data_IF_898127094461
#
_entry.id   IF_898127094461
#
_cell.length_a   1.000
_cell.length_b   1.000
_cell.length_c   1.000
_cell.angle_alpha   90.00
_cell.angle_beta   90.00
_cell.angle_gamma   90.00
#
_symmetry.space_group_name_H-M   'P 1'
#
loop_
_entity.id
_entity.type
_entity.pdbx_description
1 polymer ?
#
# COMPACT_ATOMS: atom_id res chain seq x y z
N UNK A 1 -13.81 20.85 -5.35
CA UNK A 1 -13.56 19.63 -4.82
C UNK A 1 -13.65 18.82 -5.64
N UNK A 2 -12.55 18.26 -5.16
CA UNK A 2 -12.68 17.35 -6.07
C UNK A 2 -13.12 15.78 -5.62
N UNK A 3 -13.26 15.91 -4.68
CA UNK A 3 -14.00 14.38 -4.19
C UNK A 3 -13.18 13.07 -4.96
N UNK A 4 -11.96 13.78 -5.37
CA UNK A 4 -11.12 12.37 -5.31
C UNK A 4 -10.02 11.69 -4.11
N UNK A 5 -10.13 10.56 -3.66
CA UNK A 5 -9.32 10.18 -2.51
C UNK A 5 -7.80 10.05 -2.98
N UNK A 6 -7.09 10.67 -2.05
CA UNK A 6 -5.96 10.06 -2.17
C UNK A 6 -5.26 8.72 -2.70
N UNK A 7 -4.64 8.42 -3.77
CA UNK A 7 -4.01 7.39 -4.01
C UNK A 7 -2.28 7.17 -3.79
N UNK A 8 -2.42 6.32 -3.13
CA UNK A 8 -0.61 6.21 -3.40
C UNK A 8 0.10 4.56 -3.68
N UNK A 9 1.26 4.90 -3.71
CA UNK A 9 1.66 3.53 -4.14
C UNK A 9 2.62 2.69 -2.95
N UNK A 10 2.37 1.66 -2.48
CA UNK A 10 3.04 1.67 -1.61
C UNK A 10 3.98 0.26 -1.55
N UNK A 11 5.15 0.28 -1.12
CA UNK A 11 6.10 -0.86 -1.13
C UNK A 11 6.55 -1.55 0.24
N UNK A 12 5.80 -2.78 0.90
CA UNK A 12 6.26 -3.16 2.00
C UNK A 12 7.59 -4.46 2.02
N UNK A 13 8.54 -4.10 2.33
CA UNK A 13 9.19 -5.48 2.79
C UNK A 13 9.14 -6.50 4.24
N UNK A 14 8.81 -7.75 4.17
CA UNK A 14 8.80 -8.21 5.51
C UNK A 14 9.83 -9.37 5.11
N UNK A 15 9.96 -9.92 6.82
CA UNK A 15 10.98 -10.66 6.82
C UNK A 15 10.75 -11.63 6.60
N UNK A 16 9.53 -12.44 6.74
CA UNK A 16 8.83 -13.38 5.81
C UNK A 16 8.18 -13.24 4.69
N UNK A 17 7.40 -14.17 4.79
CA UNK A 17 5.97 -13.83 3.21
C UNK A 17 4.99 -13.16 3.81
N UNK A 18 4.58 -12.35 3.09
CA UNK A 18 3.59 -11.61 3.33
C UNK A 18 2.22 -12.09 3.00
N UNK A 19 1.63 -10.97 3.98
CA UNK A 19 0.52 -11.29 4.57
C UNK A 19 -0.94 -11.09 2.95
N UNK A 20 -0.27 -11.45 1.86
CA UNK A 20 -1.07 -11.33 0.85
C UNK A 20 -2.93 -11.36 1.09
N UNK A 21 -3.41 -12.19 1.33
CA UNK A 21 -4.96 -12.77 1.70
C UNK A 21 -5.63 -11.39 2.50
N UNK A 22 -4.53 -10.93 3.87
CA UNK A 22 -4.84 -9.68 4.70
C UNK A 22 -4.85 -8.69 3.90
N UNK A 23 -4.13 -8.46 3.30
CA UNK A 23 -4.07 -7.33 2.40
C UNK A 23 -4.81 -6.99 1.52
N UNK A 24 -4.78 -8.31 0.93
CA UNK A 24 -5.79 -7.64 -0.15
C UNK A 24 -7.68 -7.50 0.00
N UNK A 25 -8.01 -8.15 1.47
CA UNK A 25 -9.17 -7.89 1.88
C UNK A 25 -9.41 -6.46 2.56
N UNK A 26 -8.36 -5.70 2.60
CA UNK A 26 -8.51 -4.77 3.43
C UNK A 26 -9.21 -3.59 2.52
N UNK A 27 -9.70 -2.41 2.95
CA UNK A 27 -10.43 -1.57 2.66
C UNK A 27 -9.64 -0.89 1.67
N UNK A 28 -9.58 -0.31 0.54
CA UNK A 28 -9.70 0.83 -0.11
C UNK A 28 -7.92 0.20 -0.98
N UNK A 29 -7.69 -1.45 -0.63
CA UNK A 29 -5.93 -1.62 -1.53
C UNK A 29 -6.83 -2.48 -2.60
N UNK A 30 -5.66 -2.15 -3.58
CA UNK A 30 -6.04 -2.41 -4.82
C UNK A 30 -4.64 -3.46 -5.08
N UNK A 31 -4.26 -3.77 -6.70
CA UNK A 31 -3.69 -4.20 -7.32
C UNK A 31 -2.18 -4.55 -6.39
N UNK A 32 -2.48 -5.86 -5.51
CA UNK A 32 -1.59 -6.39 -4.85
C UNK A 32 -0.47 -7.44 -5.70
N UNK A 33 0.71 -6.88 -5.45
CA UNK A 33 1.65 -7.87 -6.40
C UNK A 33 2.79 -8.13 -5.11
N UNK A 34 2.98 -9.56 -5.14
CA UNK A 34 4.06 -10.13 -4.32
C UNK A 34 5.29 -10.46 -4.83
N UNK A 35 6.28 -10.12 -4.70
CA UNK A 35 7.53 -10.16 -5.41
C UNK A 35 9.00 -10.52 -4.37
N UNK A 36 8.69 -11.94 -3.74
CA UNK A 36 9.54 -12.60 -2.37
C UNK A 36 9.67 -12.25 -1.73
N UNK A 37 9.77 -11.11 -0.67
CA UNK A 37 8.94 -10.99 0.68
C UNK A 37 9.25 -9.31 0.28
N UNK A 38 8.30 -9.08 -0.54
CA UNK A 38 8.28 -7.30 -0.83
C UNK A 38 6.78 -7.58 -1.56
N UNK A 39 5.92 -6.85 -0.83
CA UNK A 39 4.28 -6.46 -1.28
C UNK A 39 4.24 -4.78 -1.99
N UNK A 40 3.75 -4.87 -3.05
CA UNK A 40 3.28 -3.83 -3.24
C UNK A 40 1.51 -3.70 -3.79
N UNK A 41 0.78 -2.56 -3.76
CA UNK A 41 -0.51 -2.31 -3.75
C UNK A 41 -0.16 -0.86 -3.78
N UNK A 42 -1.65 -0.44 -4.38
CA UNK A 42 -2.32 0.70 -4.39
C UNK A 42 -3.49 0.58 -2.89
N UNK A 43 -3.33 1.99 -2.49
CA UNK A 43 -3.53 2.32 -1.02
C UNK A 43 -4.67 3.67 -1.37
N UNK A 44 -5.97 3.55 -1.40
CA UNK A 44 -7.01 4.48 -1.86
C UNK A 44 -7.38 5.15 -0.33
N UNK A 45 -7.45 6.20 -0.40
CA UNK A 45 -7.76 7.08 1.21
C UNK A 45 -6.96 6.57 2.51
N UNK A 46 -7.88 6.11 3.38
CA UNK A 46 -6.94 5.73 4.52
C UNK A 46 -6.33 4.72 4.76
N UNK A 47 -5.17 4.90 5.09
CA UNK A 47 -3.79 4.04 5.26
C UNK A 47 -4.50 2.80 6.62
N UNK A 48 -5.24 3.28 7.52
CA UNK A 48 -5.53 2.45 8.37
C UNK A 48 -6.51 0.87 8.13
N UNK A 49 -6.97 0.80 7.22
CA UNK A 49 -7.05 -0.67 6.89
C UNK A 49 -5.79 -1.34 6.31
N UNK A 50 -5.13 -0.79 5.30
CA UNK A 50 -4.17 -1.82 4.76
C UNK A 50 -3.00 -1.83 6.34
N UNK A 51 -2.91 -0.89 7.39
CA UNK A 51 -1.90 -0.94 8.37
C UNK A 51 -2.54 -1.82 9.12
N UNK A 52 -3.42 -2.49 9.70
CA UNK A 52 -4.07 -3.41 10.50
C UNK A 52 -4.20 -4.33 9.91
N UNK A 53 -3.76 -4.63 8.52
CA UNK A 53 -3.93 -5.71 7.78
C UNK A 53 -2.30 -6.68 8.10
N UNK A 54 -1.15 -5.23 8.34
CA UNK A 54 -0.44 -6.23 8.46
C UNK A 54 0.17 -5.86 9.98
N UNK A 55 -0.67 -5.79 10.89
CA UNK A 55 -0.52 -6.57 12.08
C UNK A 55 -0.18 -8.04 12.36
N UNK A 56 0.60 -8.03 13.11
CA UNK A 56 1.61 -9.34 13.79
C UNK A 56 2.66 -9.92 13.02
N UNK A 57 2.92 -9.17 11.75
CA UNK A 57 4.20 -9.25 10.38
C UNK A 57 5.31 -8.86 11.19
N UNK A 58 6.14 -8.88 10.60
CA UNK A 58 7.23 -8.07 10.21
C UNK A 58 7.60 -7.26 9.42
N UNK A 59 7.76 -6.11 9.56
CA UNK A 59 7.95 -5.16 8.30
C UNK A 59 9.74 -4.33 8.45
N UNK A 60 10.41 -5.00 7.29
CA UNK A 60 11.36 -4.43 7.21
C UNK A 60 11.51 -2.89 6.88
N UNK A 61 10.64 -2.63 5.73
CA UNK A 61 10.93 -1.28 5.44
C UNK A 61 9.21 -1.01 4.98
N UNK A 62 8.89 -0.09 4.95
CA UNK A 62 7.64 0.74 4.27
C UNK A 62 7.94 1.93 3.56
N UNK A 63 7.51 1.91 2.37
CA UNK A 63 7.39 3.25 1.59
C UNK A 63 6.38 3.61 0.90
N UNK A 64 5.94 4.74 0.74
CA UNK A 64 4.56 5.17 -0.21
C UNK A 64 4.93 6.19 -0.79
N UNK A 65 4.49 6.34 -2.04
CA UNK A 65 4.44 7.42 -2.69
C UNK A 65 3.54 8.32 -3.39
N UNK A 66 3.03 9.37 -3.22
CA UNK A 66 1.65 9.79 -3.45
C UNK A 66 1.80 9.54 -5.39
N UNK A 67 0.51 9.09 -5.90
CA UNK A 67 0.64 9.02 -7.36
C UNK A 67 0.24 10.19 -7.75
N UNK A 68 -0.78 10.96 -7.37
CA UNK A 68 -1.67 12.47 -7.25
C UNK A 68 0.14 13.30 -7.44
N UNK A 69 0.93 13.27 -6.18
CA UNK A 69 1.77 14.46 -6.07
C UNK A 69 2.79 14.23 -7.58
N UNK A 70 2.83 12.53 -8.27
CA UNK A 70 3.86 12.77 -9.47
C UNK A 70 2.93 13.47 -10.92
N UNK A 71 1.57 13.25 -10.87
CA UNK A 71 1.02 13.86 -11.31
C UNK A 71 1.20 15.20 -11.67
N UNK A 72 1.57 16.20 -10.44
CA UNK A 72 1.56 17.25 -10.43
C UNK A 72 3.07 17.72 -10.58
N UNK A 73 3.37 17.01 -10.50
CA UNK A 73 5.57 16.85 -10.57
C UNK A 73 5.83 17.47 -12.13
N UNK A 74 4.73 16.90 -13.03
CA UNK A 74 5.09 16.39 -14.25
C UNK A 74 5.14 17.62 -14.99
N UNK A 75 4.13 18.56 -14.46
CA UNK A 75 3.98 19.81 -14.90
C UNK A 75 5.29 20.81 -14.87
#
# INVERSE_FOLDING_TARGET
MTGELPVQRVEVSFVGAPPAHQVKRASGVSEVEIDGVTLRCLVYGSFQPFLEALRGHEVVSLRSTSIQGEWEASQ
#
